data_IF_226292524291
#
_entry.id   IF_226292524291
#
_cell.length_a   1.000
_cell.length_b   1.000
_cell.length_c   1.000
_cell.angle_alpha   90.00
_cell.angle_beta   90.00
_cell.angle_gamma   90.00
#
_symmetry.space_group_name_H-M   'P 1'
#
loop_
_entity.id
_entity.type
_entity.pdbx_description
1 polymer ?
#
# COMPACT_ATOMS: atom_id res chain seq x y z
N UNK A 1 39.20 8.85 13.05
CA UNK A 1 38.67 7.04 12.55
C UNK A 1 37.77 6.44 12.89
N UNK A 2 37.35 6.65 12.69
CA UNK A 2 35.71 5.56 12.86
C UNK A 2 36.01 4.09 12.43
N UNK A 3 35.77 3.76 13.61
CA UNK A 3 35.83 2.08 14.02
C UNK A 3 34.41 1.81 12.72
N UNK A 4 34.62 1.09 11.69
CA UNK A 4 33.09 0.55 11.54
C UNK A 4 32.90 -0.70 12.65
N UNK A 5 32.14 -1.11 12.51
CA UNK A 5 31.20 -1.94 13.42
C UNK A 5 31.46 -3.33 12.70
N UNK A 6 32.12 -4.09 13.27
CA UNK A 6 33.00 -5.38 12.81
C UNK A 6 32.00 -6.58 13.07
N UNK A 7 31.64 -7.08 11.69
CA UNK A 7 30.72 -8.33 11.81
C UNK A 7 31.87 -9.34 12.51
N UNK A 8 31.11 -9.58 13.89
CA UNK A 8 31.77 -10.56 14.54
C UNK A 8 30.96 -11.40 15.11
N UNK A 9 30.80 -12.92 14.27
CA UNK A 9 29.62 -13.83 14.68
C UNK A 9 29.89 -14.62 15.93
N UNK A 10 29.27 -14.70 17.33
CA UNK A 10 28.65 -15.77 17.47
C UNK A 10 28.12 -16.97 17.68
N UNK A 11 28.82 -18.26 18.11
CA UNK A 11 27.81 -19.09 17.36
C UNK A 11 27.47 -19.68 18.51
N UNK A 12 26.89 -19.41 19.79
CA UNK A 12 26.80 -19.61 21.33
C UNK A 12 25.43 -18.88 21.45
N UNK A 13 24.45 -19.22 21.89
CA UNK A 13 23.07 -18.23 22.29
C UNK A 13 22.36 -18.10 20.99
N UNK A 14 20.72 -18.03 21.40
CA UNK A 14 19.97 -17.89 20.06
C UNK A 14 20.39 -16.08 19.96
N UNK A 15 21.00 -15.78 19.08
CA UNK A 15 21.42 -14.01 18.68
C UNK A 15 20.35 -14.37 17.09
N UNK A 16 19.32 -13.45 17.33
CA UNK A 16 18.80 -12.79 16.71
C UNK A 16 19.48 -12.59 15.11
N UNK A 17 18.85 -12.77 13.80
CA UNK A 17 19.36 -12.63 13.22
C UNK A 17 18.59 -12.04 11.61
N UNK A 18 19.27 -11.99 10.85
CA UNK A 18 18.39 -11.62 9.34
C UNK A 18 18.32 -10.12 9.50
N UNK A 19 16.89 -10.12 8.97
CA UNK A 19 16.06 -8.15 8.80
C UNK A 19 15.78 -7.80 10.34
N UNK A 20 15.22 -8.83 11.25
CA UNK A 20 15.50 -8.26 12.65
C UNK A 20 16.77 -7.85 13.04
N UNK A 21 17.87 -8.46 13.28
CA UNK A 21 19.15 -7.96 13.29
C UNK A 21 19.48 -6.69 12.81
N UNK A 22 19.23 -6.82 11.92
CA UNK A 22 19.41 -5.45 10.39
C UNK A 22 18.92 -4.26 11.18
N UNK A 23 17.59 -4.33 11.74
CA UNK A 23 16.29 -3.52 12.18
C UNK A 23 17.05 -3.21 13.19
N UNK A 24 17.16 -4.26 14.45
CA UNK A 24 17.87 -3.78 15.62
C UNK A 24 19.25 -2.85 15.23
N UNK A 25 20.16 -3.39 14.80
CA UNK A 25 21.41 -2.25 13.99
C UNK A 25 21.21 -0.40 13.48
N UNK A 26 19.85 -0.62 12.68
CA UNK A 26 19.33 0.16 12.58
C UNK A 26 18.78 1.31 13.35
N UNK A 27 18.58 0.87 14.13
CA UNK A 27 17.49 1.70 15.67
C UNK A 27 18.73 2.25 16.56
N UNK A 28 20.05 1.30 17.02
CA UNK A 28 21.33 1.92 17.27
C UNK A 28 21.87 2.80 16.76
N UNK A 29 21.80 2.85 15.57
CA UNK A 29 22.64 3.82 14.45
C UNK A 29 21.93 5.50 14.97
N UNK A 30 20.37 4.80 14.66
CA UNK A 30 19.65 6.40 14.52
C UNK A 30 18.06 6.19 15.68
N UNK A 31 18.19 6.57 16.70
CA UNK A 31 17.75 6.13 17.82
C UNK A 31 16.29 6.78 17.63
N UNK A 32 15.97 7.55 17.12
CA UNK A 32 14.76 7.86 16.67
C UNK A 32 13.95 7.69 15.16
N UNK A 33 14.49 6.77 14.61
CA UNK A 33 14.02 5.34 13.72
C UNK A 33 13.09 4.69 14.83
N UNK A 34 11.72 5.01 14.17
CA UNK A 34 10.40 3.95 14.70
C UNK A 34 10.42 2.70 13.67
N UNK A 35 10.17 1.74 14.13
CA UNK A 35 9.93 0.24 13.79
C UNK A 35 8.70 -0.36 14.00
N UNK A 36 7.65 -0.87 13.03
CA UNK A 36 6.23 -1.07 13.04
C UNK A 36 6.47 -2.41 12.32
N UNK A 37 5.52 -3.28 13.52
CA UNK A 37 5.65 -4.76 12.65
C UNK A 37 4.25 -4.71 12.05
N UNK A 38 3.92 -4.72 10.82
CA UNK A 38 2.81 -5.25 9.77
C UNK A 38 2.83 -6.62 9.70
N UNK A 39 1.23 -6.75 9.90
CA UNK A 39 0.69 -8.22 9.73
C UNK A 39 -0.68 -7.91 8.75
N UNK A 40 -0.46 -8.89 8.12
CA UNK A 40 -1.43 -9.31 6.60
C UNK A 40 -0.65 -8.37 5.44
N UNK A 41 -1.23 -7.63 4.85
CA UNK A 41 -1.25 -7.33 3.64
C UNK A 41 -2.31 -8.29 2.44
N UNK A 42 -2.36 -8.13 0.63
CA UNK A 42 -2.47 -9.01 -0.14
C UNK A 42 -3.04 -10.34 -0.04
N UNK A 43 -1.44 -11.39 0.41
CA UNK A 43 -1.27 -12.54 0.73
C UNK A 43 -2.28 -12.83 2.54
N UNK A 44 -1.80 -12.19 3.00
CA UNK A 44 -1.63 -13.10 4.46
C UNK A 44 -2.97 -12.32 5.49
N UNK A 45 -4.11 -11.93 4.28
CA UNK A 45 -5.32 -11.12 5.39
C UNK A 45 -6.34 -12.30 5.51
N UNK A 46 -6.31 -13.21 5.17
CA UNK A 46 -7.20 -14.47 4.85
C UNK A 46 -7.48 -14.65 6.57
N UNK A 47 -7.04 -14.68 7.75
CA UNK A 47 -7.57 -14.96 8.91
C UNK A 47 -8.10 -14.14 9.34
N UNK A 48 -8.15 -12.56 9.32
CA UNK A 48 -8.51 -11.56 10.50
C UNK A 48 -9.87 -11.99 10.16
N UNK A 49 -10.68 -12.22 9.45
CA UNK A 49 -12.06 -12.06 9.62
C UNK A 49 -12.48 -12.89 10.79
N UNK A 50 -11.73 -14.01 10.98
CA UNK A 50 -11.97 -15.35 11.89
C UNK A 50 -11.17 -14.84 13.28
N UNK A 51 -10.10 -14.54 12.96
CA UNK A 51 -9.48 -14.22 14.06
C UNK A 51 -9.67 -12.83 14.92
N UNK A 52 -10.89 -11.55 14.55
CA UNK A 52 -11.75 -10.78 15.33
C UNK A 52 -12.80 -10.83 14.95
N UNK A 53 -13.45 -11.94 14.49
CA UNK A 53 -14.96 -12.08 15.20
C UNK A 53 -15.49 -12.60 16.27
N UNK A 54 -14.40 -12.76 16.76
CA UNK A 54 -14.97 -13.07 19.07
C UNK A 54 -14.03 -12.50 19.38
N UNK A 55 -14.57 -11.90 20.91
CA UNK A 55 -13.55 -10.95 21.77
C UNK A 55 -12.41 -12.30 22.26
N UNK A 56 -12.16 -13.34 22.23
CA UNK A 56 -11.13 -13.84 22.30
C UNK A 56 -10.55 -14.21 20.79
N UNK A 57 -11.01 -14.01 20.41
CA UNK A 57 -9.67 -14.10 19.40
C UNK A 57 -9.13 -12.75 18.91
N UNK A 58 -9.74 -11.43 18.85
CA UNK A 58 -9.35 -10.20 19.18
C UNK A 58 -7.88 -10.29 20.46
N UNK A 59 -8.78 -10.70 21.83
CA UNK A 59 -7.51 -10.58 22.90
C UNK A 59 -6.33 -11.86 22.58
N UNK A 60 -6.68 -12.78 21.69
CA UNK A 60 -5.29 -13.54 21.83
C UNK A 60 -4.17 -12.54 20.28
N UNK A 61 -4.88 -11.50 19.68
CA UNK A 61 -4.21 -11.12 18.52
C UNK A 61 -3.34 -9.89 19.39
N UNK A 62 -3.83 -9.36 20.32
CA UNK A 62 -3.46 -8.52 20.89
C UNK A 62 -1.92 -8.86 22.10
N UNK A 63 -2.61 -10.00 22.76
CA UNK A 63 -1.48 -10.31 23.59
C UNK A 63 -0.34 -11.30 22.62
N UNK A 64 -0.83 -11.72 21.44
CA UNK A 64 0.47 -12.42 20.86
C UNK A 64 1.32 -11.75 20.36
N UNK A 65 0.67 -10.10 19.61
CA UNK A 65 1.03 -9.39 18.63
C UNK A 65 2.30 -8.72 19.57
N UNK A 66 2.10 -8.38 21.19
CA UNK A 66 2.32 -7.30 22.13
C UNK A 66 3.50 -8.18 22.49
N UNK A 67 3.44 -9.58 23.06
CA UNK A 67 5.05 -9.98 23.08
C UNK A 67 6.02 -10.26 21.64
N UNK A 68 5.74 -10.51 20.41
CA UNK A 68 6.53 -9.90 19.29
C UNK A 68 6.73 -9.01 19.27
N UNK A 69 6.28 -7.90 19.56
CA UNK A 69 7.21 -6.36 19.56
C UNK A 69 7.61 -6.40 20.56
N UNK A 70 7.33 -6.83 21.84
CA UNK A 70 8.29 -6.38 23.03
C UNK A 70 9.92 -7.55 22.71
N UNK A 71 9.56 -8.99 22.29
CA UNK A 71 10.67 -10.00 21.69
C UNK A 71 11.62 -9.03 20.91
N UNK A 72 10.95 -8.33 19.93
CA UNK A 72 11.75 -7.82 18.74
C UNK A 72 12.09 -6.33 18.48
N UNK A 73 11.78 -5.81 19.80
CA UNK A 73 12.05 -4.34 20.06
C UNK A 73 11.32 -3.77 18.72
N UNK A 74 9.69 -3.56 18.22
CA UNK A 74 9.05 -3.30 17.43
C UNK A 74 8.33 -2.09 18.36
N UNK A 75 8.35 -0.57 17.43
CA UNK A 75 7.74 0.35 18.28
C UNK A 75 6.42 0.56 18.25
N UNK A 76 5.67 -0.71 17.58
CA UNK A 76 4.22 -0.50 16.90
C UNK A 76 3.79 -1.63 16.12
N UNK A 77 1.82 -1.35 15.95
CA UNK A 77 1.41 -2.77 15.69
C UNK A 77 1.24 -2.21 13.98
N UNK A 78 1.11 -2.38 12.53
CA UNK A 78 0.03 -1.93 11.70
C UNK A 78 -0.76 -3.69 11.50
N UNK A 79 -2.22 -2.91 11.01
CA UNK A 79 -3.20 -4.08 10.73
C UNK A 79 -3.16 -3.70 9.37
N UNK A 80 -2.36 -5.04 8.16
CA UNK A 80 -2.79 -4.42 6.54
C UNK A 80 -4.27 -5.55 6.28
N UNK A 81 -5.87 -5.29 6.73
CA UNK A 81 -6.26 -6.74 6.51
C UNK A 81 -6.69 -5.78 4.73
N UNK A 82 -6.46 -6.66 3.79
CA UNK A 82 -7.01 -6.55 2.52
C UNK A 82 -8.06 -7.50 2.05
N UNK A 83 -9.22 -7.14 2.42
CA UNK A 83 -9.98 -5.93 2.99
C UNK A 83 -11.25 -6.69 3.62
N UNK A 84 -11.12 -5.82 4.76
CA UNK A 84 -12.37 -6.30 6.14
C UNK A 84 -14.06 -5.72 4.84
N UNK A 85 -14.50 -7.36 5.09
CA UNK A 85 -15.97 -7.75 4.28
C UNK A 85 -15.66 -7.70 2.76
N UNK A 86 -14.67 -8.28 2.54
CA UNK A 86 -14.57 -8.35 1.04
C UNK A 86 -13.98 -9.65 0.84
N UNK A 87 -14.25 -10.54 0.33
CA UNK A 87 -14.28 -11.93 0.15
C UNK A 87 -13.37 -12.06 -1.00
N UNK A 88 -11.95 -12.42 -0.98
CA UNK A 88 -10.96 -12.71 -2.46
C UNK A 88 -11.69 -13.71 -3.35
N UNK A 89 -11.26 -12.98 -4.66
CA UNK A 89 -11.93 -14.16 -5.75
C UNK A 89 -11.02 -14.67 -6.40
N UNK A 90 -10.93 -16.28 -6.91
CA UNK A 90 -9.82 -16.89 -7.67
C UNK A 90 -10.44 -17.71 -8.26
N UNK A 91 -9.93 -18.04 -9.08
CA UNK A 91 -10.66 -19.22 -10.40
C UNK A 91 -10.19 -20.65 -9.51
N UNK A 92 -9.64 -20.87 -8.64
CA UNK A 92 -9.43 -21.89 -7.73
C UNK A 92 -10.34 -21.40 -6.58
N UNK A 93 -11.40 -22.64 -6.93
CA UNK A 93 -12.31 -22.99 -6.09
C UNK A 93 -11.55 -23.65 -4.41
N UNK A 94 -10.44 -24.00 -4.33
CA UNK A 94 -10.18 -24.90 -3.24
C UNK A 94 -9.39 -23.53 -2.85
N UNK A 95 -8.46 -22.30 -3.40
CA UNK A 95 -8.31 -21.40 -2.93
C UNK A 95 -9.00 -19.93 -2.52
N UNK A 96 -10.18 -20.17 -2.59
CA UNK A 96 -11.66 -19.66 -2.00
C UNK A 96 -11.83 -20.16 -0.71
N UNK A 97 -11.59 -21.11 -0.46
CA UNK A 97 -12.28 -21.69 1.25
C UNK A 97 -11.99 -21.11 2.24
N UNK A 98 -10.59 -20.44 1.90
CA UNK A 98 -9.57 -20.27 3.14
C UNK A 98 -10.29 -18.44 3.20
N UNK A 99 -10.64 -17.94 2.22
CA UNK A 99 -11.27 -16.44 2.23
C UNK A 99 -12.95 -16.38 2.97
N UNK A 100 -11.95 -15.98 4.58
CA UNK A 100 -13.57 -15.76 5.24
C UNK A 100 -13.44 -13.99 5.04
N UNK A 101 -14.68 -13.90 4.91
CA UNK A 101 -15.34 -12.36 4.92
C UNK A 101 -16.82 -12.35 5.95
N UNK A 102 -16.65 -11.03 6.49
CA UNK A 102 -17.83 -11.25 7.25
C UNK A 102 -18.29 -9.24 7.25
N UNK A 103 -19.66 -9.42 6.96
CA UNK A 103 -20.50 -7.96 7.08
C UNK A 103 -20.27 -7.31 8.57
N UNK A 104 -19.45 -7.68 9.17
CA UNK A 104 -18.77 -7.50 10.31
C UNK A 104 -17.74 -6.40 10.72
N UNK A 105 -16.71 -7.51 9.50
CA UNK A 105 -15.27 -7.42 9.35
C UNK A 105 -15.04 -6.11 10.18
N UNK A 106 -15.15 -4.48 9.46
CA UNK A 106 -15.05 -3.25 9.50
C UNK A 106 -15.46 -3.09 11.43
N UNK A 107 -16.68 -3.62 11.85
CA UNK A 107 -16.50 -3.41 13.57
C UNK A 107 -15.76 -4.23 14.29
N UNK A 108 -15.19 -5.24 13.71
CA UNK A 108 -14.68 -6.42 14.42
C UNK A 108 -12.85 -5.57 14.62
N UNK A 109 -12.51 -5.03 13.09
CA UNK A 109 -11.10 -4.57 13.33
C UNK A 109 -11.25 -3.49 13.87
N UNK A 110 -12.35 -2.71 14.33
CA UNK A 110 -12.49 -1.36 15.05
C UNK A 110 -12.44 -1.73 16.40
N UNK A 111 -12.77 -2.81 16.52
CA UNK A 111 -12.79 -3.48 18.22
C UNK A 111 -11.72 -3.87 18.73
N UNK A 112 -11.18 -5.07 17.62
CA UNK A 112 -9.74 -4.83 18.05
C UNK A 112 -8.66 -4.02 18.05
N UNK A 113 -8.78 -2.81 17.52
CA UNK A 113 -7.76 -1.59 17.89
C UNK A 113 -8.00 -0.33 19.10
N UNK A 114 -9.70 -1.66 19.60
CA UNK A 114 -10.38 -0.31 20.83
C UNK A 114 -9.52 -1.48 21.75
N UNK A 115 -9.16 -2.56 21.88
CA UNK A 115 -8.58 -3.61 22.70
C UNK A 115 -7.22 -3.50 22.57
N UNK A 116 -6.92 -3.43 21.28
CA UNK A 116 -5.46 -3.07 21.65
C UNK A 116 -5.12 -1.48 21.90
N UNK A 117 -5.32 -0.61 22.05
CA UNK A 117 -5.11 0.53 22.66
C UNK A 117 -5.46 0.25 23.74
N UNK A 118 -6.49 -0.09 24.56
CA UNK A 118 -6.51 -0.63 25.63
C UNK A 118 -5.41 -1.27 27.00
N UNK A 119 -5.21 -2.52 25.53
CA UNK A 119 -3.78 -3.22 25.92
C UNK A 119 -2.54 -2.18 25.99
N UNK A 120 -1.64 -1.41 25.07
CA UNK A 120 -0.83 -0.73 24.74
C UNK A 120 -0.69 0.37 25.20
N UNK A 121 -1.62 1.24 25.77
CA UNK A 121 -1.19 2.70 26.05
C UNK A 121 -0.97 3.18 25.05
N UNK A 122 0.02 4.24 25.44
CA UNK A 122 1.03 4.92 24.56
C UNK A 122 2.39 4.73 23.95
N UNK A 123 2.62 2.85 24.83
CA UNK A 123 4.00 2.67 24.46
C UNK A 123 4.17 2.00 23.21
N UNK A 124 3.19 1.92 21.96
CA UNK A 124 3.47 1.02 21.12
C UNK A 124 2.36 2.73 20.03
N UNK A 125 2.91 2.44 18.57
CA UNK A 125 1.72 3.34 18.01
C UNK A 125 0.65 2.11 17.26
N UNK A 126 -0.25 2.20 16.57
CA UNK A 126 -1.12 1.59 16.01
C UNK A 126 -1.71 2.38 14.86
N UNK A 127 -1.64 1.59 13.61
CA UNK A 127 -1.60 1.98 12.43
C UNK A 127 -2.83 0.71 11.48
N UNK A 128 -3.21 1.30 10.80
CA UNK A 128 -3.22 0.67 9.98
C UNK A 128 -3.46 0.82 8.53
N UNK A 129 -3.12 -0.20 7.50
CA UNK A 129 -3.45 0.26 6.19
C UNK A 129 -4.77 0.07 5.79
N UNK A 130 -5.11 1.36 4.80
CA UNK A 130 -6.75 1.86 4.55
C UNK A 130 -6.84 1.48 3.09
N UNK A 131 -7.87 1.04 2.44
CA UNK A 131 -8.16 1.56 0.57
C UNK A 131 -7.96 2.93 0.48
N UNK A 132 -7.12 2.94 -0.75
CA UNK A 132 -7.42 4.30 -1.65
C UNK A 132 -8.55 4.55 -1.95
N UNK A 133 -9.34 3.70 -2.26
CA UNK A 133 -10.75 3.77 -3.14
C UNK A 133 -11.97 3.91 -1.84
N UNK A 134 -12.90 4.59 -2.68
CA UNK A 134 -14.30 5.03 -1.79
C UNK A 134 -14.98 3.86 -2.06
N UNK A 135 -14.62 3.26 -0.21
CA UNK A 135 -15.74 2.09 0.13
C UNK A 135 -17.10 2.41 0.84
N UNK A 136 -17.56 3.37 0.67
CA UNK A 136 -18.36 4.11 0.85
C UNK A 136 -18.51 4.84 2.65
N UNK A 137 -19.57 5.16 2.96
CA UNK A 137 -19.97 5.35 4.48
C UNK A 137 -19.47 4.20 5.48
N UNK A 138 -18.63 3.88 6.50
CA UNK A 138 -18.82 2.83 7.48
C UNK A 138 -18.34 4.02 8.82
N UNK A 139 -19.58 2.72 9.77
CA UNK A 139 -19.87 3.30 11.01
C UNK A 139 -18.58 2.99 11.98
N UNK A 140 -17.36 2.14 11.68
CA UNK A 140 -16.04 1.82 11.80
C UNK A 140 -15.17 3.00 12.06
N UNK A 141 -15.23 4.02 10.98
CA UNK A 141 -14.32 4.59 11.03
C UNK A 141 -13.92 5.69 11.85
N UNK A 142 -14.96 6.47 12.57
CA UNK A 142 -14.85 7.08 14.02
C UNK A 142 -14.07 6.02 14.72
N UNK A 143 -14.14 4.84 14.84
CA UNK A 143 -13.43 4.04 16.04
C UNK A 143 -12.13 4.49 15.43
N UNK A 144 -12.15 4.11 14.48
CA UNK A 144 -10.48 3.68 14.05
C UNK A 144 -10.21 5.09 13.94
N UNK A 145 -10.59 6.06 13.83
CA UNK A 145 -10.14 8.13 13.89
C UNK A 145 -9.86 8.04 15.15
N UNK A 146 -10.39 7.34 16.37
CA UNK A 146 -9.91 7.92 17.88
C UNK A 146 -8.88 6.82 18.31
N UNK A 147 -8.56 5.17 18.10
CA UNK A 147 -8.18 4.34 18.27
C UNK A 147 -6.38 4.40 17.58
N UNK A 148 -6.53 4.73 16.34
CA UNK A 148 -5.10 4.61 15.47
C UNK A 148 -4.60 5.80 15.99
N UNK A 149 -3.00 5.67 15.86
CA UNK A 149 -2.34 6.89 15.78
C UNK A 149 -2.18 7.82 14.55
N UNK A 150 -1.95 6.68 13.00
CA UNK A 150 -2.42 7.08 12.02
C UNK A 150 -2.47 5.89 11.13
N UNK A 151 -3.55 6.37 9.92
CA UNK A 151 -4.03 5.39 8.97
C UNK A 151 -2.95 5.52 7.93
N UNK A 152 -2.61 4.44 7.19
CA UNK A 152 -1.52 4.31 6.26
C UNK A 152 -2.66 4.11 4.95
N UNK A 153 -3.26 4.91 3.80
CA UNK A 153 -4.00 5.16 3.10
C UNK A 153 -2.99 4.69 2.13
N UNK A 154 -3.69 3.45 0.87
CA UNK A 154 -3.40 3.06 -0.36
C UNK A 154 -3.70 3.63 -1.46
N UNK A 155 -2.97 4.59 -1.49
CA UNK A 155 -3.66 5.42 -2.62
C UNK A 155 -2.75 5.12 -3.68
N UNK A 156 -3.17 4.37 -4.42
CA UNK A 156 -2.79 3.16 -5.52
C UNK A 156 -3.46 2.18 -5.73
N UNK A 157 -3.10 1.88 -6.79
CA UNK A 157 -3.69 0.48 -7.45
C UNK A 157 -5.58 1.11 -7.36
N UNK A 158 -5.98 2.71 -7.44
CA UNK A 158 -7.11 2.12 -7.96
C UNK A 158 -7.80 1.92 -9.36
N UNK A 159 -7.10 1.46 -10.22
CA UNK A 159 -7.08 0.69 -11.49
C UNK A 159 -8.07 -0.49 -11.54
N UNK A 160 -8.27 -1.30 -10.20
CA UNK A 160 -9.15 -2.34 -9.57
C UNK A 160 -10.48 -1.96 -10.50
N UNK A 161 -10.42 -1.40 -11.20
CA UNK A 161 -12.20 -1.21 -12.24
C UNK A 161 -11.71 -1.54 -13.23
N UNK A 162 -12.33 -3.02 -13.50
CA UNK A 162 -11.66 -3.80 -15.05
C UNK A 162 -12.08 -3.46 -15.99
N UNK A 163 -12.32 -2.12 -16.59
CA UNK A 163 -13.09 -1.72 -17.72
C UNK A 163 -11.77 -0.93 -18.48
N UNK A 164 -11.14 -0.12 -17.36
CA UNK A 164 -10.39 1.20 -18.00
C UNK A 164 -8.19 1.46 -17.97
N UNK A 165 -7.75 1.53 -18.42
CA UNK A 165 -6.42 1.57 -18.49
C UNK A 165 -6.70 3.08 -17.76
N UNK A 166 -6.24 3.20 -16.62
CA UNK A 166 -5.31 4.60 -15.71
C UNK A 166 -4.43 4.23 -14.36
N UNK A 167 -4.00 5.73 -14.50
CA UNK A 167 -3.20 5.54 -13.10
C UNK A 167 -3.74 5.14 -11.91
N UNK A 168 -3.77 4.25 -11.32
CA UNK A 168 -4.38 3.69 -10.14
C UNK A 168 -3.84 4.74 -8.94
N UNK A 169 -3.22 5.62 -9.51
CA UNK A 169 -2.43 6.38 -8.12
C UNK A 169 -2.65 8.10 -8.67
N UNK A 170 -3.59 8.36 -9.55
CA UNK A 170 -4.22 9.45 -10.01
C UNK A 170 -4.86 10.99 -8.63
N UNK A 171 -3.84 11.77 -8.48
CA UNK A 171 -4.37 12.55 -7.16
C UNK A 171 -4.97 13.33 -7.27
N UNK A 172 -5.74 13.68 -8.35
CA UNK A 172 -7.53 14.18 -8.30
C UNK A 172 -7.76 14.18 -9.52
N UNK A 173 -9.13 14.46 -9.82
CA UNK A 173 -9.98 14.77 -11.11
C UNK A 173 -9.56 16.06 -11.92
N UNK A 174 -9.98 16.10 -13.12
CA UNK A 174 -10.02 17.26 -13.93
C UNK A 174 -11.35 17.42 -14.46
N UNK A 175 -12.09 18.67 -15.01
CA UNK A 175 -13.37 18.73 -16.07
C UNK A 175 -13.63 17.46 -16.82
N UNK A 176 -12.14 17.34 -17.46
CA UNK A 176 -12.71 16.39 -19.03
C UNK A 176 -12.17 14.83 -18.12
N UNK A 177 -12.45 14.60 -16.94
CA UNK A 177 -12.86 13.11 -15.97
C UNK A 177 -14.23 12.96 -16.19
N UNK A 178 -14.58 11.66 -16.04
CA UNK A 178 -16.65 11.27 -16.35
C UNK A 178 -16.88 10.84 -14.75
N UNK A 179 -17.72 10.48 -14.59
CA UNK A 179 -18.43 9.99 -13.24
C UNK A 179 -17.22 9.60 -12.94
N UNK A 180 -17.12 8.19 -12.95
CA UNK A 180 -15.80 7.31 -12.21
C UNK A 180 -14.60 7.89 -11.86
N UNK A 181 -13.87 8.53 -12.93
CA UNK A 181 -12.54 8.87 -12.27
C UNK A 181 -12.45 10.52 -11.61
N UNK A 182 -14.30 10.85 -11.65
CA UNK A 182 -14.06 12.10 -10.45
C UNK A 182 -14.67 11.78 -8.80
N UNK A 183 -14.51 10.18 -8.84
CA UNK A 183 -14.81 9.27 -7.65
C UNK A 183 -13.73 8.74 -6.96
N UNK A 184 -12.70 7.77 -8.21
CA UNK A 184 -11.15 6.80 -8.21
C UNK A 184 -10.32 7.80 -8.08
N UNK A 185 -10.10 8.85 -7.59
CA UNK A 185 -8.64 9.67 -7.26
C UNK A 185 -8.42 9.36 -5.86
N UNK A 186 -6.82 10.08 -5.23
CA UNK A 186 -6.81 9.87 -4.39
C UNK A 186 -7.45 10.76 -3.45
N UNK A 187 -7.40 11.93 -3.48
CA UNK A 187 -8.21 13.70 -2.71
C UNK A 187 -9.39 12.67 -2.55
N UNK A 188 -10.24 12.13 -3.08
CA UNK A 188 -11.53 12.08 -3.11
C UNK A 188 -11.80 10.83 -2.36
N UNK A 189 -10.90 10.11 -1.79
CA UNK A 189 -10.79 8.74 -0.67
C UNK A 189 -9.71 9.44 0.38
N UNK A 190 -9.38 10.55 0.22
CA UNK A 190 -9.16 10.60 1.58
C UNK A 190 -10.24 11.59 2.19
N UNK A 191 -10.91 13.08 0.86
CA UNK A 191 -11.54 13.33 1.77
C UNK A 191 -13.23 12.22 2.26
N UNK A 192 -13.23 10.93 1.68
CA UNK A 192 -14.50 10.60 2.60
C UNK A 192 -13.63 9.63 3.69
N UNK A 193 -12.77 9.54 4.22
CA UNK A 193 -12.33 9.45 5.51
C UNK A 193 -12.44 10.66 6.41
N UNK A 194 -12.37 11.49 6.32
CA UNK A 194 -12.38 12.54 6.79
C UNK A 194 -13.66 13.40 7.11
N UNK A 195 -14.55 13.42 6.18
CA UNK A 195 -16.01 12.88 6.10
C UNK A 195 -16.70 12.29 7.31
N UNK A 196 -16.02 10.75 7.19
CA UNK A 196 -16.47 9.95 7.58
C UNK A 196 -16.07 10.18 9.11
N UNK A 197 -15.31 10.84 9.64
CA UNK A 197 -14.26 11.11 11.36
C UNK A 197 -12.58 10.91 11.58
N UNK A 198 -12.10 10.67 10.17
CA UNK A 198 -10.87 10.61 10.90
C UNK A 198 -10.31 11.65 11.12
N UNK A 199 -9.76 12.08 11.79
CA UNK A 199 -8.87 13.14 12.17
C UNK A 199 -8.08 13.24 10.70
N UNK A 200 -8.02 14.31 9.92
CA UNK A 200 -6.84 14.97 8.56
C UNK A 200 -5.56 14.15 9.08
N UNK A 201 -5.25 15.12 10.07
CA UNK A 201 -3.68 14.98 10.44
C UNK A 201 -3.60 13.22 11.26
N UNK A 202 -4.10 12.56 11.12
CA UNK A 202 -3.67 10.87 10.96
C UNK A 202 -3.90 10.05 9.91
N UNK A 203 -4.10 10.64 8.77
CA UNK A 203 -4.09 10.19 7.40
C UNK A 203 -2.41 10.32 6.88
N UNK A 204 -2.11 9.25 6.35
CA UNK A 204 -1.11 9.15 5.83
C UNK A 204 -1.18 8.81 4.32
N UNK A 205 -0.68 9.77 3.18
CA UNK A 205 -0.74 9.51 1.95
C UNK A 205 -0.05 8.53 1.21
N UNK A 206 -0.43 7.09 1.10
CA UNK A 206 0.67 6.40 0.35
C UNK A 206 0.53 6.30 -0.93
N UNK A 207 2.29 6.57 -1.42
CA UNK A 207 2.88 6.98 -2.56
C UNK A 207 3.34 5.54 -3.03
N UNK A 208 3.24 5.34 -4.48
CA UNK A 208 3.65 3.75 -4.80
C UNK A 208 4.70 4.48 -5.81
N UNK A 209 6.12 3.70 -4.72
CA UNK A 209 7.47 3.60 -5.59
C UNK A 209 7.67 2.19 -6.93
N UNK A 210 6.22 2.03 -7.47
CA UNK A 210 6.24 1.58 -9.06
C UNK A 210 5.31 1.79 -9.78
N UNK A 211 5.21 1.05 -10.80
CA UNK A 211 3.91 1.26 -11.74
C UNK A 211 2.93 0.53 -12.16
N UNK A 212 1.76 0.79 -12.76
CA UNK A 212 0.61 0.10 -13.37
C UNK A 212 1.10 0.26 -14.78
N UNK A 213 0.82 -0.89 -15.51
CA UNK A 213 0.94 -0.34 -17.53
C UNK A 213 0.07 -1.43 -17.77
N UNK A 214 -0.10 -1.45 -19.39
CA UNK A 214 -0.88 -2.06 -20.02
C UNK A 214 0.00 -2.68 -21.50
N UNK A 215 -0.10 -3.56 -22.31
CA UNK A 215 0.22 -3.86 -23.47
C UNK A 215 -1.16 -3.82 -24.52
N UNK A 216 -0.95 -3.58 -25.80
CA UNK A 216 -2.10 -3.85 -26.67
C UNK A 216 -2.44 -2.53 -27.54
N UNK A 217 -1.48 -1.60 -26.97
CA UNK A 217 -1.95 -0.44 -27.44
C UNK A 217 -1.24 -0.06 -28.94
N UNK A 218 -1.72 1.05 -29.32
CA UNK A 218 -1.24 1.82 -30.70
C UNK A 218 -1.27 2.81 -30.61
N UNK A 219 -0.39 3.36 -31.70
CA UNK A 219 -0.01 5.00 -31.43
C UNK A 219 -1.13 5.94 -31.29
N UNK A 220 -2.21 5.47 -32.26
CA UNK A 220 -3.81 6.24 -32.36
C UNK A 220 -4.58 6.54 -31.14
N UNK A 221 -4.15 4.91 -29.66
CA UNK A 221 -5.25 5.13 -29.12
C UNK A 221 -4.48 6.25 -27.67
N UNK A 222 -4.64 7.18 -28.03
CA UNK A 222 -4.72 8.70 -26.78
C UNK A 222 -6.15 8.82 -26.81
N UNK A 223 -6.51 9.23 -25.16
CA UNK A 223 -7.98 9.16 -24.71
C UNK A 223 -7.42 9.85 -23.66
N UNK A 224 -8.18 10.95 -23.58
CA UNK A 224 -8.85 11.78 -21.79
C UNK A 224 -7.39 13.05 -22.04
N UNK A 225 -7.87 14.41 -22.89
CA UNK A 225 -6.72 15.18 -22.87
C UNK A 225 -5.61 14.49 -23.63
N UNK A 226 -5.76 13.77 -24.74
CA UNK A 226 -4.72 13.45 -25.25
C UNK A 226 -3.31 12.52 -24.91
N UNK A 227 -3.98 12.09 -23.87
CA UNK A 227 -2.71 11.10 -22.73
C UNK A 227 -2.82 9.68 -23.42
N UNK A 228 -1.34 9.29 -23.93
CA UNK A 228 -1.31 7.79 -24.33
C UNK A 228 -1.90 6.68 -23.26
N UNK A 229 -3.06 6.19 -23.93
CA UNK A 229 -3.44 5.08 -23.06
C UNK A 229 -4.45 5.55 -22.02
N UNK A 230 -4.77 6.94 -21.44
CA UNK A 230 -5.53 7.02 -20.40
C UNK A 230 -7.31 7.08 -20.41
N UNK A 231 -7.76 6.79 -19.52
CA UNK A 231 -9.09 6.30 -19.33
C UNK A 231 -9.14 4.89 -21.02
N UNK A 232 -8.92 4.73 -21.73
CA UNK A 232 -8.76 3.46 -22.52
C UNK A 232 -9.77 2.25 -22.13
N UNK A 233 -10.97 1.92 -22.85
CA UNK A 233 -11.23 0.83 -22.36
C UNK A 233 -10.44 -0.78 -22.90
N UNK A 234 -10.16 -1.05 -21.58
CA UNK A 234 -9.29 -2.39 -21.38
C UNK A 234 -9.54 -3.76 -22.34
N UNK A 235 -11.36 -3.89 -22.16
CA UNK A 235 -11.95 -4.92 -22.75
C UNK A 235 -12.04 -4.62 -24.22
N UNK A 236 -12.82 -3.39 -24.29
CA UNK A 236 -13.04 -3.27 -26.11
C UNK A 236 -11.80 -3.02 -26.90
N UNK A 237 -10.58 -2.81 -26.18
CA UNK A 237 -9.42 -2.79 -27.02
C UNK A 237 -8.49 -4.01 -26.85
N UNK A 238 -8.74 -5.06 -26.36
CA UNK A 238 -8.16 -6.38 -25.60
C UNK A 238 -7.00 -5.90 -25.01
N UNK A 239 -6.72 -5.46 -23.96
CA UNK A 239 -5.02 -4.46 -23.62
C UNK A 239 -5.45 -5.45 -22.41
N UNK A 240 -3.88 -5.82 -22.49
CA UNK A 240 -3.38 -6.50 -21.04
C UNK A 240 -3.05 -6.09 -20.08
N UNK A 241 -3.25 -5.90 -18.75
CA UNK A 241 -2.62 -5.05 -17.97
C UNK A 241 -1.80 -6.22 -17.26
N UNK A 242 -0.70 -5.55 -17.41
CA UNK A 242 1.17 -5.68 -16.89
C UNK A 242 0.71 -5.77 -15.65
N UNK A 243 1.64 -6.86 -14.41
CA UNK A 243 1.79 -7.22 -13.57
C UNK A 243 2.38 -5.47 -13.05
N UNK A 244 1.76 -5.61 -11.44
CA UNK A 244 3.14 -4.17 -11.25
C UNK A 244 4.41 -3.98 -10.96
N UNK A 245 5.18 -3.28 -11.49
CA UNK A 245 6.30 -2.81 -11.80
C UNK A 245 7.37 -2.02 -11.27
N UNK A 246 8.21 -2.15 -10.33
CA UNK A 246 8.93 -1.07 -9.55
C UNK A 246 9.86 -0.28 -10.29
N UNK A 247 9.48 0.86 -9.87
CA UNK A 247 10.13 2.11 -10.42
C UNK A 247 11.35 2.20 -11.01
N UNK A 248 12.23 1.36 -10.28
CA UNK A 248 13.57 1.11 -10.99
C UNK A 248 13.73 0.27 -12.59
N UNK A 249 12.66 -0.85 -12.65
CA UNK A 249 12.69 -1.76 -13.44
C UNK A 249 11.86 -1.06 -14.64
N UNK A 250 10.93 -0.21 -14.37
CA UNK A 250 10.56 0.69 -15.48
C UNK A 250 11.41 1.69 -16.25
N UNK A 251 12.27 2.31 -15.04
CA UNK A 251 13.29 3.25 -15.60
C UNK A 251 14.25 2.41 -16.81
N UNK A 252 14.98 1.34 -16.07
CA UNK A 252 15.62 0.46 -17.25
C UNK A 252 15.10 0.32 -18.16
N UNK A 253 13.97 0.06 -18.82
CA UNK A 253 13.30 -0.50 -19.83
C UNK A 253 13.05 1.13 -20.34
N UNK A 254 12.66 2.38 -20.21
CA UNK A 254 12.77 3.58 -20.46
C UNK A 254 14.00 4.32 -21.16
N UNK A 255 14.67 3.85 -20.22
CA UNK A 255 16.75 4.12 -20.44
C UNK A 255 17.04 3.45 -21.98
N UNK A 256 16.70 2.43 -22.66
CA UNK A 256 16.43 1.81 -23.24
C UNK A 256 16.16 2.75 -24.59
N UNK A 257 15.31 3.75 -24.61
CA UNK A 257 14.81 4.16 -25.99
C UNK A 257 13.64 4.16 -26.39
N UNK A 258 12.98 4.80 -26.90
CA UNK A 258 11.91 4.37 -27.61
C UNK A 258 10.54 4.69 -27.18
N UNK A 259 10.70 5.69 -25.97
CA UNK A 259 9.27 5.80 -24.62
C UNK A 259 9.48 7.38 -24.68
N UNK A 260 8.06 7.79 -24.75
CA UNK A 260 7.62 9.56 -24.74
C UNK A 260 7.26 9.55 -23.44
N UNK A 261 8.03 10.43 -22.88
CA UNK A 261 7.64 11.11 -20.92
C UNK A 261 6.35 12.44 -21.36
N UNK A 262 5.45 11.80 -20.77
CA UNK A 262 4.45 12.56 -20.57
C UNK A 262 3.57 13.14 -18.67
N UNK A 263 3.56 14.35 -18.79
CA UNK A 263 3.73 14.59 -16.81
C UNK A 263 2.28 15.42 -17.10
N UNK A 264 1.17 14.61 -16.22
CA UNK A 264 -0.21 15.29 -15.74
C UNK A 264 -0.16 16.06 -14.80
N UNK A 265 0.17 16.95 -14.72
CA UNK A 265 0.44 18.02 -13.13
C UNK A 265 -0.86 18.25 -12.76
N UNK A 266 -2.28 17.99 -12.97
CA UNK A 266 -3.11 18.63 -12.91
C UNK A 266 -3.68 17.13 -12.37
N UNK A 267 -3.58 15.70 -13.18
CA UNK A 267 -3.43 14.50 -12.04
C UNK A 267 -2.96 14.43 -11.10
N UNK A 268 -1.83 15.00 -11.53
CA UNK A 268 -0.30 14.78 -10.47
C UNK A 268 0.16 13.15 -11.16
N UNK A 269 0.28 12.54 -12.04
CA UNK A 269 0.76 11.43 -12.64
C UNK A 269 1.53 11.54 -13.77
N UNK A 270 2.55 10.78 -13.86
CA UNK A 270 3.72 10.48 -15.05
C UNK A 270 3.50 9.16 -16.07
N UNK A 271 2.85 9.05 -17.74
CA UNK A 271 2.71 8.49 -18.25
C UNK A 271 4.33 8.02 -19.12
N UNK A 272 4.53 7.35 -19.07
CA UNK A 272 5.94 6.50 -20.72
C UNK A 272 4.76 5.50 -21.60
N UNK A 273 5.17 6.10 -22.59
CA UNK A 273 4.66 5.40 -23.59
C UNK A 273 5.33 5.46 -25.09
N UNK A 274 5.40 3.97 -25.03
CA UNK A 274 6.34 3.44 -26.54
C UNK A 274 5.55 3.31 -27.76
N UNK A 275 4.38 3.31 -28.12
CA UNK A 275 3.65 3.31 -28.76
C UNK A 275 2.55 1.77 -28.93
N UNK A 276 3.32 0.72 -27.70
CA UNK A 276 2.28 -0.75 -27.61
C UNK A 276 2.18 -0.78 -26.54
N UNK A 277 2.89 0.08 -25.33
CA UNK A 277 2.79 -0.43 -23.80
C UNK A 277 2.78 1.06 -23.40
N UNK A 278 2.15 1.35 -22.62
CA UNK A 278 1.87 2.42 -21.41
C UNK A 278 1.99 2.13 -20.19
N UNK A 279 3.25 2.74 -19.19
CA UNK A 279 3.43 3.02 -17.86
C UNK A 279 2.94 4.15 -17.15
N UNK A 280 1.90 4.08 -15.93
CA UNK A 280 1.40 5.02 -15.34
C UNK A 280 2.37 4.93 -14.14
N UNK A 281 3.31 6.27 -13.91
CA UNK A 281 4.19 5.98 -12.71
C UNK A 281 4.41 7.35 -11.76
N UNK A 282 4.70 6.74 -10.40
CA UNK A 282 4.90 8.37 -9.87
C UNK A 282 6.63 8.36 -10.02
N UNK A 283 6.94 10.40 -10.18
CA UNK A 283 8.12 10.02 -10.60
C UNK A 283 8.43 11.35 -9.40
N UNK A 284 9.85 11.58 -9.66
CA UNK A 284 10.50 12.59 -8.78
C UNK A 284 9.25 14.10 -8.97
N UNK A 285 8.76 14.18 -10.08
CA UNK A 285 8.16 15.50 -10.39
C UNK A 285 6.60 15.29 -9.69
N UNK A 286 6.16 14.18 -10.09
CA UNK A 286 4.64 14.09 -9.58
C UNK A 286 4.85 13.50 -8.18
N UNK A 287 5.32 13.00 -7.40
CA UNK A 287 6.03 12.84 -5.78
C UNK A 287 5.98 13.86 -5.24
N UNK A 288 6.44 15.17 -5.65
CA UNK A 288 6.65 16.45 -5.33
C UNK A 288 5.23 16.95 -5.22
N UNK A 289 4.48 17.23 -6.57
CA UNK A 289 3.24 17.32 -6.51
C UNK A 289 2.02 17.35 -5.31
N UNK A 290 2.07 15.32 -5.33
CA UNK A 290 1.69 14.80 -4.25
C UNK A 290 1.95 15.26 -2.99
N UNK A 291 3.48 15.52 -2.39
CA UNK A 291 3.79 16.30 -1.14
C UNK A 291 3.50 17.49 -0.78
N UNK A 292 3.53 18.19 -2.09
CA UNK A 292 2.67 19.36 -1.81
C UNK A 292 1.20 19.43 -1.60
N UNK A 293 0.36 18.81 -2.37
CA UNK A 293 -0.67 18.50 -2.03
C UNK A 293 -0.80 18.07 0.10
N UNK A 294 -0.12 17.19 0.21
CA UNK A 294 -0.27 16.05 1.43
C UNK A 294 -0.02 17.85 2.60
N UNK A 295 0.85 18.46 2.43
CA UNK A 295 1.14 19.13 3.39
C UNK A 295 0.45 20.66 3.12
N UNK A 296 -0.46 20.98 2.18
CA UNK A 296 -1.60 22.10 2.38
C UNK A 296 -2.63 21.40 2.91
N UNK A 297 -2.87 20.00 2.51
CA UNK A 297 -3.69 19.50 3.58
C UNK A 297 -3.67 18.71 4.58
N UNK A 298 -2.13 19.50 5.30
CA UNK A 298 -1.88 18.90 6.36
C UNK A 298 -2.12 17.77 6.77
N UNK A 299 -2.11 16.47 5.35
CA UNK A 299 -1.42 15.52 5.88
C UNK A 299 -0.06 14.86 5.93
N UNK A 300 0.62 13.49 6.51
CA UNK A 300 1.42 13.39 6.23
C UNK A 300 1.21 12.33 5.14
N UNK A 301 2.53 12.11 4.29
CA UNK A 301 2.86 10.80 3.04
C UNK A 301 3.95 10.03 3.71
N UNK A 302 3.89 8.67 2.85
CA UNK A 302 4.30 7.47 2.45
C UNK A 302 4.75 7.36 1.19
N UNK A 303 5.99 7.00 1.01
CA UNK A 303 6.32 5.81 0.05
C UNK A 303 6.30 4.26 0.30
N UNK A 304 5.32 3.65 -0.42
CA UNK A 304 5.39 2.54 -0.35
C UNK A 304 6.13 1.45 -1.27
N UNK A 305 6.52 0.41 -0.93
CA UNK A 305 7.42 0.03 -2.10
C UNK A 305 8.16 -1.57 -1.68
N UNK A 306 7.19 -3.06 -2.48
CA UNK A 306 7.58 -4.19 -2.41
C UNK A 306 9.31 -4.14 -2.81
N UNK A 307 10.30 -4.25 -1.96
CA UNK A 307 11.71 -4.55 -2.58
C UNK A 307 11.10 -6.05 -3.22
N UNK A 308 10.34 -5.72 -4.82
CA UNK A 308 11.02 -6.94 -5.84
C UNK A 308 12.86 -7.49 -5.93
N UNK A 309 13.16 -8.22 -4.58
CA UNK A 309 14.24 -8.63 -4.86
C UNK A 309 14.25 -10.07 -4.25
N UNK A 310 14.07 -10.92 -5.29
CA UNK A 310 13.98 -12.52 -5.12
C UNK A 310 15.36 -13.18 -4.96
N UNK A 311 15.58 -12.62 -3.65
CA UNK A 311 17.27 -13.15 -2.93
C UNK A 311 16.51 -14.65 -2.53
N UNK A 312 16.67 -15.31 -2.97
CA UNK A 312 17.18 -16.65 -2.86
C UNK A 312 18.38 -16.94 -4.50
N UNK A 313 19.85 -17.21 -4.10
CA UNK A 313 20.39 -17.43 -5.32
C UNK A 313 20.29 -19.15 -4.84
N UNK A 314 19.78 -19.91 -5.89
CA UNK A 314 19.78 -21.17 -6.53
C UNK A 314 21.33 -21.66 -6.64
N UNK A 315 21.36 -22.02 -5.01
CA UNK A 315 23.55 -23.22 -5.11
C UNK A 315 22.85 -23.73 -5.88
N UNK A 316 23.59 -23.78 -7.29
CA UNK A 316 23.74 -24.61 -7.89
C UNK A 316 24.88 -25.78 -7.59
N UNK A 317 24.00 -26.92 -6.62
CA UNK A 317 25.18 -27.67 -6.67
C UNK A 317 26.02 -28.15 -7.90
N UNK A 318 27.43 -27.82 -8.23
CA UNK A 318 27.92 -28.79 -8.99
C UNK A 318 28.18 -29.97 -8.41
N UNK A 319 27.68 -30.81 -9.40
CA UNK A 319 28.09 -32.50 -9.64
C UNK A 319 29.49 -32.50 -10.35
#
# INVERSE_FOLDING_TARGET
>A
MSSSPSSTFSTTGQCLKGELWQTHLLKTRYPHLKTIMSIGGWTWSDNFSVAFSTAAGRRRVVETSQQLMEQFGFDGLDIDFEFPGMAKSSKDPEANKFWQSSVNDWQNMAAFFTEARAAYGNKYSLSAALPGLPFGANTAWPSLGRTLDYALIMAYENNHMPTRAWGGGTLRSVESDDSVEKIYNVKAGMDDYVAAGIPRNKLILGIPLYGTGFSGLNRNMRFRDNIPGFGVDIRANNLVKLPPTGYNKIMEQVQQGGWTKTVDERRGITVYFNGSHVWFVDTPETIRIKGEYAKQERLAASCTGTPTRTCCPRTQTRS
#
